data_IF_899390236471
#
_entry.id   IF_899390236471
#
_cell.length_a   1.000
_cell.length_b   1.000
_cell.length_c   1.000
_cell.angle_alpha   90.00
_cell.angle_beta   90.00
_cell.angle_gamma   90.00
#
_symmetry.space_group_name_H-M   'P 1'
#
loop_
_entity.id
_entity.type
_entity.pdbx_description
1 polymer ?
#
# COMPACT_ATOMS: atom_id res chain seq x y z
N UNK A 1 10.45 -12.07 -17.16
CA UNK A 1 10.09 -11.27 -17.70
C UNK A 1 8.31 -11.45 -18.06
N UNK A 2 7.91 -12.49 -19.14
CA UNK A 2 7.11 -13.24 -19.66
C UNK A 2 5.81 -13.27 -18.30
N UNK A 3 6.26 -14.16 -17.79
CA UNK A 3 4.95 -14.65 -16.70
C UNK A 3 4.60 -12.98 -15.37
N UNK A 4 5.02 -12.25 -15.43
CA UNK A 4 4.67 -11.39 -14.99
C UNK A 4 4.44 -10.34 -15.08
N UNK A 5 4.78 -9.86 -16.84
CA UNK A 5 3.70 -8.53 -17.67
C UNK A 5 2.38 -9.66 -17.63
N UNK A 6 2.17 -10.84 -18.28
CA UNK A 6 0.85 -11.82 -18.15
C UNK A 6 0.45 -11.62 -17.12
N UNK A 7 0.54 -11.93 -15.78
CA UNK A 7 0.21 -11.63 -14.43
C UNK A 7 -0.01 -10.80 -14.44
N UNK A 8 0.58 -9.23 -14.68
CA UNK A 8 0.61 -8.10 -14.44
C UNK A 8 -0.93 -7.32 -15.44
N UNK A 9 -0.74 -7.74 -16.74
CA UNK A 9 -1.75 -7.46 -17.73
C UNK A 9 -3.30 -8.16 -17.22
N UNK A 10 -3.28 -9.36 -16.31
CA UNK A 10 -4.56 -9.77 -16.15
C UNK A 10 -5.48 -8.97 -14.97
N UNK A 11 -4.86 -8.22 -13.94
CA UNK A 11 -5.53 -7.32 -13.13
C UNK A 11 -5.88 -6.41 -13.82
N UNK A 12 -7.55 -5.98 -13.03
CA UNK A 12 -7.97 -4.83 -13.44
C UNK A 12 -7.23 -3.61 -12.47
N UNK A 13 -6.63 -3.26 -11.43
CA UNK A 13 -5.99 -2.56 -10.58
C UNK A 13 -5.52 -3.13 -9.76
N UNK A 14 -4.75 -2.01 -9.01
CA UNK A 14 -3.33 -2.60 -7.40
C UNK A 14 -3.96 -1.94 -6.31
N UNK A 15 -3.42 -2.74 -5.39
CA UNK A 15 -3.33 -2.06 -4.16
C UNK A 15 -1.86 -2.58 -3.79
N UNK A 16 -1.13 -0.53 -3.65
CA UNK A 16 0.27 -1.34 -3.30
C UNK A 16 0.35 -0.91 -1.91
N UNK A 17 0.69 -1.68 -1.29
CA UNK A 17 1.02 -1.76 0.43
C UNK A 17 2.64 -1.86 0.45
N UNK A 18 3.04 -0.96 1.03
CA UNK A 18 4.65 -0.64 1.09
C UNK A 18 5.49 0.07 2.16
N UNK A 19 6.43 0.22 3.09
CA UNK A 19 7.25 0.43 3.90
C UNK A 19 7.75 1.31 3.39
N UNK A 20 7.89 2.53 3.68
CA UNK A 20 9.11 3.58 3.41
C UNK A 20 10.83 3.11 4.27
N UNK A 21 11.18 2.85 3.53
CA UNK A 21 12.60 3.05 3.58
C UNK A 21 13.36 4.03 3.24
N UNK A 22 14.15 4.32 4.04
CA UNK A 22 15.29 5.51 4.43
C UNK A 22 14.64 6.83 3.16
N UNK A 23 13.41 7.28 3.84
CA UNK A 23 12.72 8.42 2.94
C UNK A 23 12.56 7.65 1.69
N UNK A 24 12.53 6.87 1.13
CA UNK A 24 11.63 6.29 0.01
C UNK A 24 10.90 5.35 0.04
N UNK A 25 10.62 4.52 -1.29
CA UNK A 25 9.72 3.35 -1.52
C UNK A 25 11.16 2.03 -2.02
N UNK A 26 10.50 0.93 -1.76
CA UNK A 26 11.68 -0.08 -1.61
C UNK A 26 12.02 -0.60 -3.02
N UNK A 27 13.64 -0.24 -3.45
CA UNK A 27 14.21 -0.90 -4.60
C UNK A 27 13.10 -2.07 -5.46
N UNK A 28 12.93 -2.95 -4.73
CA UNK A 28 12.34 -4.11 -5.29
C UNK A 28 11.13 -3.62 -5.79
N UNK A 29 10.26 -2.64 -5.15
CA UNK A 29 8.81 -2.45 -5.88
C UNK A 29 9.61 -1.99 -6.88
N UNK A 30 9.98 -0.73 -7.09
CA UNK A 30 10.92 0.15 -8.12
C UNK A 30 11.02 -0.53 -9.46
N UNK A 31 12.27 -1.90 -8.97
CA UNK A 31 12.62 -2.88 -9.80
C UNK A 31 11.02 -3.47 -10.33
N UNK A 32 10.13 -4.12 -10.11
CA UNK A 32 8.81 -4.74 -9.80
C UNK A 32 8.06 -3.75 -11.34
N UNK A 33 8.06 -2.61 -10.61
CA UNK A 33 7.53 -1.23 -11.97
C UNK A 33 8.17 -1.22 -13.07
N UNK A 34 9.17 -0.77 -12.97
CA UNK A 34 10.33 -0.58 -14.13
C UNK A 34 10.22 -1.53 -15.65
N UNK A 35 10.03 -3.05 -14.85
CA UNK A 35 10.21 -4.25 -15.90
C UNK A 35 9.40 -4.64 -16.75
N UNK A 36 7.98 -3.23 -16.77
CA UNK A 36 6.91 -3.39 -17.24
C UNK A 36 6.31 -1.60 -17.70
N UNK A 37 5.89 -1.40 -18.84
CA UNK A 37 4.96 -0.11 -19.40
C UNK A 37 3.73 0.03 -19.77
N UNK A 38 3.48 -0.77 -20.44
CA UNK A 38 2.37 -0.82 -21.62
C UNK A 38 1.23 -1.54 -20.33
N UNK A 39 2.07 -2.64 -19.73
CA UNK A 39 0.61 -2.95 -18.96
C UNK A 39 0.14 -2.50 -17.94
N UNK A 40 0.96 -1.44 -17.02
CA UNK A 40 0.58 -0.23 -16.19
C UNK A 40 -0.59 0.54 -16.56
N UNK A 41 -0.91 0.82 -17.73
CA UNK A 41 -1.68 1.67 -18.44
C UNK A 41 -3.36 1.98 -17.68
N UNK A 42 -4.01 2.97 -17.66
CA UNK A 42 -5.21 2.98 -17.13
C UNK A 42 -5.51 2.44 -16.24
N UNK A 43 -4.75 1.45 -15.51
CA UNK A 43 -5.07 0.48 -14.56
C UNK A 43 -5.92 1.77 -12.61
N UNK A 44 -6.48 1.65 -12.47
CA UNK A 44 -6.51 2.19 -11.36
C UNK A 44 -5.12 1.25 -9.94
N UNK A 45 -5.41 2.50 -8.89
CA UNK A 45 -4.14 2.29 -7.79
C UNK A 45 -3.93 2.73 -6.39
N UNK A 46 -3.96 2.36 -6.01
CA UNK A 46 -4.37 2.74 -4.22
C UNK A 46 -3.08 2.60 -3.77
N UNK A 47 -2.57 3.51 -2.94
CA UNK A 47 -1.03 3.37 -2.37
C UNK A 47 -1.32 3.16 -0.60
N UNK A 48 -0.77 2.17 -0.02
CA UNK A 48 -0.94 1.95 1.01
C UNK A 48 0.68 2.31 2.00
N UNK A 49 0.97 3.13 2.50
CA UNK A 49 2.40 3.77 2.93
C UNK A 49 2.76 3.27 4.61
N UNK A 50 3.54 2.65 5.03
CA UNK A 50 3.61 2.69 6.79
C UNK A 50 5.42 2.92 6.95
N UNK A 51 5.51 3.13 8.20
CA UNK A 51 6.54 3.27 8.94
C UNK A 51 6.25 4.34 10.34
N UNK A 52 7.46 3.98 11.25
CA UNK A 52 7.25 5.04 12.11
C UNK A 52 6.57 6.40 12.13
N UNK A 53 6.95 6.91 10.78
CA UNK A 53 6.16 8.67 10.93
C UNK A 53 5.15 7.97 9.08
N UNK A 54 4.62 7.47 9.14
CA UNK A 54 3.53 6.67 8.21
C UNK A 54 3.86 6.36 6.49
N UNK A 55 4.64 6.81 6.00
CA UNK A 55 5.75 7.01 5.04
C UNK A 55 5.03 7.68 3.84
N UNK A 56 4.46 9.22 4.47
CA UNK A 56 4.14 10.07 3.34
C UNK A 56 5.26 10.64 2.22
N UNK A 57 6.45 10.50 2.59
CA UNK A 57 7.84 10.70 1.06
C UNK A 57 7.69 9.38 0.22
N UNK A 58 7.63 7.98 0.77
CA UNK A 58 7.24 7.11 0.03
C UNK A 58 6.16 7.35 -1.28
N UNK A 59 5.01 7.60 -0.54
CA UNK A 59 3.53 8.13 -0.99
C UNK A 59 3.69 8.87 -2.27
N UNK A 60 4.54 9.94 -1.85
CA UNK A 60 4.93 10.91 -2.91
C UNK A 60 5.34 10.50 -3.63
N UNK A 61 6.54 10.09 -3.52
CA UNK A 61 7.42 9.39 -4.86
C UNK A 61 6.80 8.69 -5.94
N UNK A 62 6.45 7.39 -5.10
CA UNK A 62 5.05 6.45 -6.13
C UNK A 62 3.76 7.42 -6.98
N UNK A 63 4.07 8.64 -6.29
CA UNK A 63 2.58 9.01 -7.22
C UNK A 63 3.68 9.41 -8.56
N UNK A 64 4.32 10.15 -8.31
CA UNK A 64 5.67 10.53 -9.37
C UNK A 64 5.38 9.85 -10.35
N UNK A 65 5.84 8.27 -10.17
CA UNK A 65 6.30 7.23 -10.71
C UNK A 65 5.19 6.56 -11.25
N UNK A 66 4.17 6.20 -10.63
CA UNK A 66 2.70 5.80 -11.50
C UNK A 66 2.04 6.57 -12.16
N UNK A 67 2.04 7.87 -12.19
CA UNK A 67 1.87 9.19 -13.44
C UNK A 67 2.83 8.45 -14.76
N UNK A 68 4.08 8.94 -14.60
CA UNK A 68 4.75 8.41 -15.32
C UNK A 68 4.24 6.79 -16.08
N UNK A 69 3.73 6.15 -15.48
CA UNK A 69 3.57 4.64 -15.99
C UNK A 69 2.07 4.92 -16.17
N UNK A 70 1.65 6.27 -16.70
CA UNK A 70 -0.39 6.38 -16.55
C UNK A 70 -0.89 5.74 -15.70
N UNK A 71 -0.80 5.11 -15.01
CA UNK A 71 -2.10 4.69 -13.82
C UNK A 71 -2.49 5.84 -13.42
N UNK A 72 -3.98 5.58 -12.73
CA UNK A 72 -4.75 5.54 -12.52
C UNK A 72 -4.48 5.53 -10.61
N UNK A 73 -4.01 6.98 -10.05
CA UNK A 73 -3.83 6.85 -8.88
C UNK A 73 -4.88 6.92 -7.80
N UNK A 74 -5.27 6.62 -7.40
CA UNK A 74 -6.30 7.46 -6.39
C UNK A 74 -5.65 8.26 -5.22
N UNK A 75 -6.49 9.76 -5.17
CA UNK A 75 -5.85 10.43 -4.37
C UNK A 75 -5.55 10.68 -3.23
N UNK A 76 -6.99 9.89 -2.47
CA UNK A 76 -6.71 9.46 -0.67
C UNK A 76 -5.21 9.04 -0.66
N UNK A 77 -5.50 9.63 0.41
CA UNK A 77 -3.59 8.97 1.58
C UNK A 77 -3.69 8.13 2.53
N UNK A 78 -3.62 6.64 2.32
CA UNK A 78 -3.34 6.16 3.02
C UNK A 78 -2.44 5.50 4.15
N UNK A 79 -2.16 6.18 5.21
CA UNK A 79 -0.90 6.17 5.95
C UNK A 79 -1.07 5.02 6.99
N UNK A 80 -0.28 4.52 7.16
CA UNK A 80 0.01 4.09 8.36
C UNK A 80 1.10 4.54 9.31
N UNK A 81 1.01 5.05 10.47
CA UNK A 81 1.58 5.58 11.56
C UNK A 81 2.20 4.17 12.62
N UNK A 82 2.90 3.38 12.54
CA UNK A 82 3.33 2.08 13.19
C UNK A 82 4.05 3.09 14.65
N UNK A 83 3.57 2.43 15.51
CA UNK A 83 4.12 2.51 16.92
C UNK A 83 5.65 2.37 17.23
N UNK A 84 6.50 2.78 17.68
CA UNK A 84 7.59 2.20 17.91
C UNK A 84 8.02 0.99 18.41
N UNK A 85 7.02 -0.13 20.00
CA UNK A 85 6.84 -1.14 19.80
C UNK A 85 6.88 -2.16 18.95
N UNK A 86 6.10 -1.77 18.45
CA UNK A 86 5.77 -2.76 16.98
C UNK A 86 6.71 -2.58 15.95
N UNK A 87 7.56 -1.54 15.53
CA UNK A 87 8.90 -1.80 15.02
C UNK A 87 9.65 -2.02 15.58
N UNK A 88 9.86 -2.23 16.14
CA UNK A 88 10.94 -2.50 17.55
C UNK A 88 10.53 -4.78 17.94
N UNK A 89 9.43 -4.53 18.06
CA UNK A 89 9.55 -5.99 18.34
C UNK A 89 9.76 -6.59 16.94
N UNK A 90 10.45 -7.78 16.66
CA UNK A 90 10.46 -8.72 15.74
C UNK A 90 8.75 -10.16 15.61
N UNK A 91 8.15 -9.91 16.54
CA UNK A 91 7.04 -10.60 16.69
C UNK A 91 6.08 -10.53 15.34
N UNK A 92 5.75 -11.18 14.41
CA UNK A 92 4.68 -11.51 13.47
C UNK A 92 3.34 -11.18 13.83
N UNK A 93 2.75 -10.05 13.66
CA UNK A 93 1.48 -10.01 13.50
C UNK A 93 0.61 -10.63 13.38
N UNK A 94 -0.13 -11.44 14.11
CA UNK A 94 -0.75 -13.06 13.48
C UNK A 94 -2.54 -12.05 13.33
N UNK A 95 -3.36 -12.95 12.97
CA UNK A 95 -4.80 -12.55 13.17
C UNK A 95 -5.23 -13.22 15.02
N UNK A 96 -4.76 -13.42 15.99
CA UNK A 96 -5.14 -13.50 16.82
C UNK A 96 -4.90 -12.23 17.73
N UNK A 97 -3.98 -11.31 17.28
CA UNK A 97 -3.63 -10.00 17.94
C UNK A 97 -4.76 -9.47 17.79
N UNK A 98 -5.28 -9.26 16.14
CA UNK A 98 -6.84 -8.49 16.10
C UNK A 98 -7.71 -9.05 16.62
N UNK A 99 -8.28 -10.04 17.15
CA UNK A 99 -9.20 -10.82 17.46
C UNK A 99 -9.78 -10.38 19.21
N UNK A 100 -8.19 -10.12 19.96
CA UNK A 100 -8.64 -9.53 21.04
C UNK A 100 -8.34 -10.50 21.95
N UNK A 101 -7.82 -11.49 21.82
CA UNK A 101 -7.55 -12.89 22.64
C UNK A 101 -6.06 -13.41 22.63
N UNK A 102 -5.40 -12.20 22.45
CA UNK A 102 -4.00 -13.00 23.12
C UNK A 102 -3.74 -11.70 24.42
N UNK A 103 -3.56 -12.32 25.26
CA UNK A 103 -3.41 -11.89 26.77
C UNK A 103 -1.90 -11.08 26.75
N UNK A 104 -1.10 -11.89 26.54
CA UNK A 104 0.34 -11.60 26.43
C UNK A 104 1.13 -10.42 25.95
N UNK A 105 0.53 -9.73 25.14
CA UNK A 105 1.01 -8.60 23.92
C UNK A 105 0.19 -7.26 24.09
N UNK A 106 -1.42 -7.05 24.57
CA UNK A 106 -1.66 -6.07 25.62
C UNK A 106 -2.12 -5.00 24.31
N UNK A 107 -1.79 -5.28 23.41
CA UNK A 107 -1.07 -3.80 22.32
C UNK A 107 -2.57 -3.44 22.22
N UNK A 108 -2.88 -2.22 21.78
CA UNK A 108 -4.08 -1.34 20.95
C UNK A 108 -3.79 -1.46 19.86
N UNK A 109 -4.55 -2.10 18.88
CA UNK A 109 -4.72 -1.57 17.32
C UNK A 109 -5.56 0.05 17.07
N UNK A 110 -5.89 0.99 18.33
CA UNK A 110 -6.31 1.92 17.66
C UNK A 110 -5.11 2.89 16.93
N UNK A 111 -4.04 2.64 16.60
CA UNK A 111 -3.17 3.31 16.04
C UNK A 111 -4.14 2.95 14.64
N UNK A 112 -4.51 2.34 14.07
CA UNK A 112 -4.90 1.86 13.01
C UNK A 112 -6.12 2.74 12.67
N UNK A 113 -6.99 3.24 13.45
CA UNK A 113 -8.58 3.69 13.34
C UNK A 113 -8.61 4.39 12.40
N UNK A 114 -7.81 5.28 12.12
CA UNK A 114 -7.19 6.49 11.42
C UNK A 114 -7.03 5.23 9.69
N UNK A 115 -6.40 5.07 9.72
CA UNK A 115 -6.15 4.29 8.43
C UNK A 115 -7.30 3.22 7.88
N UNK A 116 -7.73 2.63 8.78
CA UNK A 116 -9.06 2.19 8.10
C UNK A 116 -9.97 3.02 8.01
N UNK A 117 -10.39 4.00 8.10
CA UNK A 117 -11.34 4.66 7.87
C UNK A 117 -10.57 5.05 6.19
N UNK A 118 -9.53 5.32 6.49
CA UNK A 118 -9.16 6.17 5.16
C UNK A 118 -8.91 4.98 4.16
N UNK A 119 -8.48 4.01 4.43
CA UNK A 119 -8.48 2.54 3.31
C UNK A 119 -10.00 2.39 2.82
N UNK A 120 -10.91 2.43 3.80
CA UNK A 120 -12.47 1.91 3.32
C UNK A 120 -12.49 3.21 2.33
N UNK A 121 -12.64 4.18 2.23
CA UNK A 121 -12.88 5.50 1.49
C UNK A 121 -11.93 5.10 0.07
N UNK A 122 -10.84 4.88 0.24
CA UNK A 122 -9.69 4.68 -0.77
C UNK A 122 -10.46 3.80 -1.87
N UNK A 123 -10.72 2.21 -0.84
CA UNK A 123 -11.29 0.92 -1.61
C UNK A 123 -12.69 1.75 -2.04
N UNK A 124 -13.54 2.22 -1.59
CA UNK A 124 -14.67 2.75 -2.34
C UNK A 124 -14.46 3.34 -3.90
N UNK A 125 -13.51 4.73 -3.30
CA UNK A 125 -13.19 5.15 -4.94
C UNK A 125 -12.53 3.92 -6.05
N UNK A 126 -11.71 3.36 -5.16
CA UNK A 126 -10.82 2.02 -6.54
C UNK A 126 -11.96 1.36 -6.74
N UNK A 127 -13.16 0.94 -6.04
CA UNK A 127 -13.85 0.01 -6.50
C UNK A 127 -15.36 1.05 -7.84
N UNK A 128 -15.06 2.50 -7.75
CA UNK A 128 -15.59 3.03 -8.73
C UNK A 128 -14.78 3.06 -9.73
N UNK A 129 -13.41 3.06 -9.93
CA UNK A 129 -12.37 3.01 -11.09
C UNK A 129 -12.18 1.99 -11.71
N UNK A 130 -12.19 1.21 -10.75
CA UNK A 130 -12.37 -0.34 -11.28
C UNK A 130 -14.11 -0.41 -12.38
N UNK A 131 -14.46 0.21 -12.55
CA UNK A 131 -16.13 -0.07 -12.91
C UNK A 131 -15.79 1.06 -14.36
N UNK A 132 -14.92 2.34 -14.40
CA UNK A 132 -15.21 3.28 -15.27
C UNK A 132 -14.68 2.83 -16.34
N UNK A 133 -15.67 3.25 -17.51
CA UNK A 133 -15.25 2.77 -19.02
C UNK A 133 -13.54 3.22 -19.39
#
# INVERSE_FOLDING_TARGET
VNAWSTLVKSCHGFIILTPQYNWGYPGDLKNALDHLYFEWRNKPVVVVTYGGHGGGKCGEQLRQVLSGLKMKAIERVVSITLPSEYIRDSSRLTPEHFSGTDSNHGVSFEFLAEADDALAKAVEEFSIALRAP
#
